data_IF_847152549391
#
_entry.id   IF_847152549391
#
_cell.length_a   1.000
_cell.length_b   1.000
_cell.length_c   1.000
_cell.angle_alpha   90.00
_cell.angle_beta   90.00
_cell.angle_gamma   90.00
#
_symmetry.space_group_name_H-M   'P 1'
#
loop_
_entity.id
_entity.type
_entity.pdbx_description
1 polymer ?
#
# COMPACT_ATOMS: atom_id res chain seq x y z
N UNK A 1 2.23 14.90 -5.24
CA UNK A 1 0.92 15.58 -5.20
C UNK A 1 0.72 15.33 -3.61
N UNK A 2 0.74 17.10 -2.85
CA UNK A 2 0.45 16.89 -1.40
C UNK A 2 -1.31 16.56 -1.06
N UNK A 3 -1.56 15.89 0.14
CA UNK A 3 -2.92 15.68 0.17
C UNK A 3 -3.96 16.60 -0.13
N UNK A 4 -3.84 17.71 0.06
CA UNK A 4 -4.47 18.82 0.05
C UNK A 4 -4.80 19.70 -1.53
N UNK A 5 -3.60 19.36 -2.63
CA UNK A 5 -3.52 19.47 -4.19
C UNK A 5 -4.61 18.97 -4.42
N UNK A 6 -4.85 17.40 -3.87
CA UNK A 6 -5.67 16.22 -3.95
C UNK A 6 -6.77 16.84 -3.98
N UNK A 7 -7.22 17.02 -2.64
CA UNK A 7 -8.75 17.64 -2.35
C UNK A 7 -9.11 18.83 -2.72
N UNK A 8 -8.48 19.99 -3.68
CA UNK A 8 -8.92 20.45 -4.23
C UNK A 8 -8.90 20.24 -5.97
N UNK A 9 -8.61 19.01 -6.40
CA UNK A 9 -8.74 18.53 -7.55
C UNK A 9 -10.18 17.79 -7.45
N UNK A 10 -10.39 17.12 -6.26
CA UNK A 10 -11.38 16.35 -6.23
C UNK A 10 -12.92 17.42 -6.08
N UNK A 11 -12.69 18.60 -5.37
CA UNK A 11 -13.88 19.74 -5.32
C UNK A 11 -14.50 20.49 -6.60
N UNK A 12 -13.30 20.23 -7.80
CA UNK A 12 -13.16 20.70 -9.20
C UNK A 12 -14.53 19.57 -10.11
N UNK A 13 -15.10 18.54 -9.57
CA UNK A 13 -15.87 17.46 -9.96
C UNK A 13 -15.14 16.62 -11.02
N UNK A 14 -13.38 16.74 -10.85
CA UNK A 14 -12.76 16.00 -12.10
C UNK A 14 -13.10 14.54 -11.48
N UNK A 15 -13.46 13.77 -12.67
CA UNK A 15 -13.53 12.11 -12.56
C UNK A 15 -11.69 11.57 -12.38
N UNK A 16 -11.67 10.89 -10.92
CA UNK A 16 -10.29 10.19 -11.13
C UNK A 16 -10.35 8.99 -9.80
N UNK A 17 -9.22 8.46 -10.56
CA UNK A 17 -9.18 6.79 -9.62
C UNK A 17 -7.77 6.51 -9.45
N UNK A 18 -7.73 6.46 -8.05
CA UNK A 18 -6.35 5.93 -7.03
C UNK A 18 -5.81 4.39 -7.73
N UNK A 19 -4.38 4.59 -7.72
CA UNK A 19 -3.90 3.08 -8.25
C UNK A 19 -3.29 3.15 -7.03
N UNK A 20 -2.87 1.61 -6.63
CA UNK A 20 -1.90 0.80 -5.84
C UNK A 20 -1.90 1.52 -4.66
N UNK A 21 -2.53 2.71 -4.00
CA UNK A 21 -2.69 3.53 -2.43
C UNK A 21 -3.89 3.40 -2.25
N UNK A 22 -4.38 3.30 -0.77
CA UNK A 22 -5.55 3.81 -0.12
C UNK A 22 -5.12 4.83 0.53
N UNK A 23 -6.18 5.89 0.24
CA UNK A 23 -6.34 7.37 0.27
C UNK A 23 -7.34 7.55 1.32
N UNK A 24 -7.45 8.18 2.78
CA UNK A 24 -8.19 8.40 3.88
C UNK A 24 -8.60 9.82 3.26
N UNK A 25 -9.90 10.61 2.94
CA UNK A 25 -9.90 11.57 3.24
C UNK A 25 -10.84 12.06 3.90
N UNK A 26 -11.24 13.26 4.61
CA UNK A 26 -12.12 13.27 6.03
C UNK A 26 -13.37 13.20 5.76
N UNK A 27 -13.77 13.65 4.64
CA UNK A 27 -15.24 13.74 4.17
C UNK A 27 -15.42 13.00 2.64
N UNK A 28 -14.71 12.79 2.48
CA UNK A 28 -15.03 11.48 0.91
C UNK A 28 -14.31 10.01 1.21
N UNK A 29 -14.86 9.18 0.12
CA UNK A 29 -14.55 7.95 -0.09
C UNK A 29 -13.93 8.27 -1.79
N UNK A 30 -13.23 7.76 -1.86
CA UNK A 30 -11.86 8.22 -2.65
C UNK A 30 -12.25 6.72 -3.82
N UNK A 31 -12.02 6.48 -4.84
CA UNK A 31 -12.51 5.09 -5.31
C UNK A 31 -10.74 4.83 -5.91
N UNK A 32 -10.81 3.33 -5.67
CA UNK A 32 -9.66 2.91 -5.60
C UNK A 32 -8.99 1.32 -6.64
N UNK A 33 -8.16 1.00 -7.07
CA UNK A 33 -7.78 -0.21 -7.32
C UNK A 33 -6.20 -0.75 -7.00
N UNK A 34 -6.49 -1.50 -6.12
CA UNK A 34 -4.90 -2.13 -5.56
C UNK A 34 -4.89 -3.37 -5.80
N UNK A 35 -3.66 -4.03 -5.60
CA UNK A 35 -3.58 -5.31 -5.17
C UNK A 35 -3.34 -5.56 -3.53
N UNK A 36 -3.71 -6.84 -2.86
CA UNK A 36 -3.96 -7.10 -1.49
C UNK A 36 -2.66 -7.26 -1.66
N UNK A 37 -1.56 -6.60 -1.25
CA UNK A 37 -0.60 -7.03 -0.60
C UNK A 37 0.10 -7.50 0.27
N UNK A 38 -0.78 -7.65 1.39
CA UNK A 38 -0.77 -8.56 2.63
C UNK A 38 -0.74 -10.19 1.95
N UNK A 39 -2.01 -10.34 1.14
CA UNK A 39 -2.09 -11.52 0.33
C UNK A 39 -0.54 -12.07 -0.47
N UNK A 40 0.08 -10.97 -1.37
CA UNK A 40 1.02 -11.54 -2.08
C UNK A 40 2.50 -11.50 -1.42
N UNK A 41 2.17 -10.85 -0.53
CA UNK A 41 3.94 -10.62 0.64
C UNK A 41 3.57 -12.39 1.45
N UNK A 42 2.48 -12.50 1.85
CA UNK A 42 2.55 -13.87 2.54
C UNK A 42 2.54 -14.95 1.95
N UNK A 43 2.00 -15.15 0.79
CA UNK A 43 1.93 -16.19 -0.30
C UNK A 43 3.45 -16.87 -0.88
N UNK A 44 3.97 -15.33 -0.80
CA UNK A 44 5.68 -15.37 -1.54
C UNK A 44 6.35 -15.68 -0.26
N UNK A 45 5.95 -15.50 0.79
CA UNK A 45 7.14 -15.82 1.92
C UNK A 45 6.45 -17.39 2.15
N UNK A 46 5.55 -17.91 2.43
CA UNK A 46 4.94 -18.79 2.32
C UNK A 46 6.38 -19.95 1.48
N UNK A 47 6.09 -19.23 0.44
CA UNK A 47 6.85 -20.08 -1.16
C UNK A 47 8.38 -20.59 -0.50
N UNK A 48 9.12 -19.64 0.08
CA UNK A 48 10.22 -19.17 0.64
C UNK A 48 10.88 -20.57 1.75
N UNK A 49 9.37 -20.24 2.62
CA UNK A 49 9.85 -21.10 3.91
C UNK A 49 9.71 -22.80 3.13
N UNK A 50 8.66 -22.77 2.11
CA UNK A 50 8.68 -24.25 1.64
C UNK A 50 9.89 -24.81 1.42
N UNK A 51 10.58 -23.65 0.51
CA UNK A 51 12.09 -23.98 0.16
C UNK A 51 13.14 -24.25 1.56
N UNK A 52 12.87 -24.52 2.51
CA UNK A 52 13.55 -23.86 3.33
C UNK A 52 14.82 -23.02 4.11
N UNK A 53 14.35 -21.77 3.05
CA UNK A 53 14.37 -20.85 3.80
C UNK A 53 14.79 -20.23 5.21
N UNK A 54 15.20 -19.81 5.99
CA UNK A 54 15.04 -19.76 7.37
C UNK A 54 15.44 -18.50 7.95
N UNK A 55 15.90 -17.51 6.76
CA UNK A 55 16.42 -16.33 6.97
C UNK A 55 16.19 -15.37 6.06
N UNK A 56 15.37 -14.21 5.40
CA UNK A 56 14.90 -13.76 4.48
C UNK A 56 14.97 -12.02 4.96
N UNK A 57 15.77 -11.55 3.80
CA UNK A 57 15.90 -9.91 3.74
C UNK A 57 14.80 -9.50 3.21
N UNK A 58 14.43 -8.60 3.91
CA UNK A 58 12.96 -7.59 3.75
C UNK A 58 13.86 -5.89 2.86
N UNK A 59 13.85 -6.45 1.36
CA UNK A 59 14.11 -5.30 0.91
C UNK A 59 12.98 -4.12 0.46
N UNK A 60 12.82 -2.98 1.48
CA UNK A 60 11.52 -2.16 1.12
C UNK A 60 11.91 -0.83 0.70
N UNK A 61 10.84 -0.89 -0.54
CA UNK A 61 11.29 0.97 -1.35
C UNK A 61 11.12 2.01 -0.23
N UNK A 62 11.83 3.33 -0.54
CA UNK A 62 11.56 4.32 0.32
C UNK A 62 9.83 4.32 1.00
N UNK A 63 9.73 3.93 2.67
CA UNK A 63 8.87 4.06 3.09
C UNK A 63 8.45 5.02 3.68
N UNK A 64 7.24 5.84 3.96
CA UNK A 64 6.73 6.75 5.17
C UNK A 64 6.72 5.96 6.62
N UNK A 65 7.01 6.09 7.57
CA UNK A 65 6.51 5.50 8.97
C UNK A 65 5.48 4.90 9.04
N UNK A 66 5.11 3.68 9.76
CA UNK A 66 4.76 3.36 10.73
C UNK A 66 4.06 1.94 10.96
N UNK A 67 4.66 1.03 11.79
CA UNK A 67 3.94 -0.14 12.43
C UNK A 67 3.56 -1.01 11.41
N UNK A 68 4.99 -2.16 10.70
CA UNK A 68 5.08 -3.59 10.57
C UNK A 68 7.02 -3.81 10.75
N UNK A 69 7.64 -3.41 11.28
CA UNK A 69 8.99 -3.36 11.92
C UNK A 69 8.93 -4.64 12.25
N UNK A 70 8.42 -6.00 12.50
CA UNK A 70 8.77 -6.94 13.06
C UNK A 70 7.90 -7.91 13.33
N UNK A 71 8.01 -9.39 11.85
CA UNK A 71 7.51 -10.56 12.04
C UNK A 71 8.00 -11.40 10.84
N UNK A 72 10.02 -11.43 11.68
CA UNK A 72 10.32 -12.95 10.78
C UNK A 72 11.61 -12.90 12.12
#
# INVERSE_FOLDING_TARGET
MRKEELEQLIRKDIPFLVIDRILYLDHARVPFISSDDYVGAKEGMEHLFEQGYQRIAHVKGKGLYHYMDLLF
#
